data_IF_771534327717
#
_entry.id   IF_771534327717
#
_cell.length_a   1.000
_cell.length_b   1.000
_cell.length_c   1.000
_cell.angle_alpha   90.00
_cell.angle_beta   90.00
_cell.angle_gamma   90.00
#
_symmetry.space_group_name_H-M   'P 1'
#
loop_
_entity.id
_entity.type
_entity.pdbx_description
1 polymer ?
#
# COMPACT_ATOMS: atom_id res chain seq x y z
N UNK A 1 -16.92 0.45 12.89
CA UNK A 1 -17.03 -0.42 12.16
C UNK A 1 -18.11 -1.58 12.35
N UNK A 2 -18.74 -1.72 11.44
CA UNK A 2 -19.58 -2.83 10.98
C UNK A 2 -18.87 -4.34 10.29
N UNK A 3 -19.19 -5.59 10.68
CA UNK A 3 -18.37 -6.95 10.52
C UNK A 3 -19.69 -7.48 9.40
N UNK A 4 -19.94 -7.75 8.23
CA UNK A 4 -20.56 -8.51 7.40
C UNK A 4 -19.97 -10.04 7.09
N UNK A 5 -20.95 -10.59 7.40
CA UNK A 5 -20.74 -12.10 7.18
C UNK A 5 -21.55 -13.21 6.25
N UNK A 6 -22.21 -12.43 5.60
CA UNK A 6 -23.09 -13.24 4.54
C UNK A 6 -23.95 -12.15 3.35
N UNK A 7 -23.93 -12.32 2.08
CA UNK A 7 -24.71 -11.57 1.08
C UNK A 7 -26.57 -11.20 1.84
N UNK A 8 -26.55 -10.93 3.03
CA UNK A 8 -28.08 -10.45 3.17
C UNK A 8 -28.03 -9.59 3.12
N UNK A 9 -29.25 -8.17 2.88
CA UNK A 9 -29.06 -7.41 2.09
C UNK A 9 -29.12 -5.85 3.56
N UNK A 10 -28.42 -5.41 3.47
CA UNK A 10 -27.69 -4.57 4.36
C UNK A 10 -28.74 -3.45 4.80
N UNK A 11 -29.81 -2.97 5.65
CA UNK A 11 -30.13 -2.29 5.70
C UNK A 11 -29.96 -0.85 5.64
N UNK A 12 -30.84 0.28 4.45
CA UNK A 12 -30.64 1.56 3.70
C UNK A 12 -30.47 2.63 4.58
N UNK A 13 -30.19 2.28 5.91
CA UNK A 13 -29.93 3.38 7.13
C UNK A 13 -29.75 3.24 8.15
N UNK A 14 -28.51 3.24 8.80
CA UNK A 14 -28.39 3.28 10.25
C UNK A 14 -27.22 4.23 9.95
N UNK A 15 -27.49 5.08 11.47
CA UNK A 15 -25.79 6.16 12.06
C UNK A 15 -25.14 5.35 11.85
N UNK A 16 -24.17 5.53 10.52
CA UNK A 16 -23.11 4.55 10.33
C UNK A 16 -21.80 4.82 11.50
N UNK A 17 -21.16 4.11 11.70
CA UNK A 17 -20.22 4.61 13.08
C UNK A 17 -19.19 5.23 13.00
N UNK A 18 -19.00 6.15 13.62
CA UNK A 18 -18.31 8.17 13.65
C UNK A 18 -16.64 7.46 12.69
N UNK A 19 -16.32 6.00 12.24
CA UNK A 19 -15.15 5.28 12.34
C UNK A 19 -14.84 5.91 10.81
N UNK A 20 -13.26 5.85 10.02
CA UNK A 20 -13.30 5.93 8.51
C UNK A 20 -13.42 4.53 7.85
N UNK A 21 -13.58 3.64 8.58
CA UNK A 21 -13.99 2.24 8.45
C UNK A 21 -15.45 1.81 8.46
N UNK A 22 -16.05 1.93 8.14
CA UNK A 22 -17.83 1.83 8.19
C UNK A 22 -17.92 0.35 8.09
N UNK A 23 -17.69 -0.55 7.55
CA UNK A 23 -17.50 -1.99 7.34
C UNK A 23 -16.60 -2.57 6.70
N UNK A 24 -16.91 -3.58 7.30
CA UNK A 24 -15.86 -5.11 6.72
C UNK A 24 -16.36 -6.16 5.78
N UNK A 25 -16.74 -6.74 4.57
CA UNK A 25 -17.00 -7.96 4.59
C UNK A 25 -15.97 -8.79 4.35
N UNK A 26 -16.23 -10.01 4.88
CA UNK A 26 -15.29 -11.23 4.77
C UNK A 26 -16.10 -12.45 4.35
N UNK A 27 -15.74 -12.71 3.32
CA UNK A 27 -16.65 -14.70 2.94
C UNK A 27 -16.35 -15.02 1.74
N UNK A 28 -17.13 -16.34 1.65
CA UNK A 28 -16.82 -17.01 0.49
C UNK A 28 -17.72 -16.29 -0.92
N UNK A 29 -16.96 -16.41 -2.20
CA UNK A 29 -18.52 -15.77 -3.36
C UNK A 29 -18.40 -17.29 -4.03
N UNK A 30 -19.70 -17.95 -3.67
CA UNK A 30 -20.27 -19.03 -4.64
C UNK A 30 -20.37 -18.66 -6.27
N UNK A 31 -21.34 -17.14 -6.58
CA UNK A 31 -21.36 -17.07 -7.93
C UNK A 31 -21.63 -15.51 -8.19
N UNK A 32 -22.37 -14.93 -7.32
CA UNK A 32 -22.36 -13.09 -7.53
C UNK A 32 -22.72 -12.64 -5.66
N UNK A 33 -21.85 -11.03 -6.04
CA UNK A 33 -22.68 -10.74 -4.63
C UNK A 33 -22.81 -9.30 -5.14
N UNK A 34 -24.20 -8.23 -4.49
CA UNK A 34 -23.92 -7.15 -5.04
C UNK A 34 -23.43 -6.03 -3.46
N UNK A 35 -22.85 -5.73 -3.90
CA UNK A 35 -21.90 -4.82 -3.11
C UNK A 35 -23.02 -3.62 -2.15
N UNK A 36 -23.36 -3.77 -1.17
CA UNK A 36 -24.49 -2.71 -0.74
C UNK A 36 -23.56 -1.25 -0.99
N UNK A 37 -24.79 0.16 -0.74
CA UNK A 37 -23.97 1.78 -1.22
C UNK A 37 -23.46 1.74 0.23
N UNK A 38 -22.91 1.56 1.35
CA UNK A 38 -22.28 1.84 2.31
C UNK A 38 -21.01 2.51 1.91
N UNK A 39 -21.19 3.92 1.69
CA UNK A 39 -20.37 4.75 1.23
C UNK A 39 -19.60 4.90 0.16
N UNK A 40 -19.01 5.63 -0.54
CA UNK A 40 -17.94 6.04 -1.75
C UNK A 40 -16.77 4.89 -2.02
N UNK A 41 -16.59 3.95 -1.40
CA UNK A 41 -15.00 3.94 -2.05
C UNK A 41 -14.99 2.42 -0.97
N UNK A 42 -14.83 1.60 -1.64
CA UNK A 42 -14.58 0.04 -1.68
C UNK A 42 -12.51 -0.35 -1.93
N UNK A 43 -12.24 -1.08 -1.24
CA UNK A 43 -11.10 -2.31 -1.46
C UNK A 43 -11.25 -3.86 -1.61
N UNK A 44 -11.43 -3.91 -2.66
CA UNK A 44 -12.13 -5.54 -2.74
C UNK A 44 -10.17 -6.23 -2.82
N UNK A 45 -10.31 -7.64 -2.67
CA UNK A 45 -9.21 -8.35 -2.34
C UNK A 45 -9.83 -9.99 -2.70
N UNK A 46 -9.50 -10.69 -3.43
CA UNK A 46 -9.54 -11.50 -3.97
C UNK A 46 -8.35 -12.28 -2.88
N UNK A 47 -9.19 -13.78 -2.69
CA UNK A 47 -8.23 -14.31 -1.79
C UNK A 47 -7.95 -15.87 -1.75
N UNK A 48 -6.73 -15.86 -2.09
CA UNK A 48 -6.88 -17.74 -2.36
C UNK A 48 -6.26 -17.80 -4.18
N UNK A 49 -6.71 -18.18 -4.62
CA UNK A 49 -6.73 -18.55 -6.40
C UNK A 49 -7.58 -17.57 -6.86
N UNK A 50 -8.63 -17.22 -6.36
CA UNK A 50 -9.57 -16.07 -6.87
C UNK A 50 -9.50 -15.56 -8.06
N UNK A 51 -10.31 -15.68 -8.95
CA UNK A 51 -10.45 -14.45 -10.38
C UNK A 51 -12.27 -14.10 -10.11
N UNK A 52 -12.21 -12.67 -9.93
CA UNK A 52 -13.65 -12.44 -10.12
C UNK A 52 -13.58 -11.37 -11.15
N UNK A 53 -14.74 -11.24 -11.35
CA UNK A 53 -15.24 -9.53 -12.47
C UNK A 53 -15.84 -8.23 -11.87
N UNK A 54 -15.38 -7.35 -11.34
CA UNK A 54 -16.34 -6.54 -10.64
C UNK A 54 -15.77 -4.48 -11.70
N UNK A 55 -17.01 -4.22 -11.85
CA UNK A 55 -17.03 -2.87 -11.92
C UNK A 55 -15.97 -2.77 -13.96
N UNK A 56 -16.10 -3.82 -14.11
CA UNK A 56 -16.24 -4.23 -15.71
C UNK A 56 -14.31 -5.06 -15.75
N UNK A 57 -13.88 -4.60 -14.68
CA UNK A 57 -12.32 -5.30 -14.62
C UNK A 57 -12.49 -6.30 -14.15
N UNK A 58 -11.45 -7.02 -14.27
CA UNK A 58 -11.18 -8.73 -13.88
C UNK A 58 -9.61 -8.91 -13.12
N UNK A 59 -10.04 -8.99 -11.85
CA UNK A 59 -9.14 -9.30 -10.88
C UNK A 59 -8.72 -11.17 -10.90
N UNK A 60 -7.31 -10.71 -10.26
CA UNK A 60 -6.60 -12.47 -9.55
C UNK A 60 -6.41 -12.11 -8.68
N UNK A 61 -5.36 -12.79 -8.02
CA UNK A 61 -5.07 -13.39 -6.51
C UNK A 61 -4.65 -12.70 -5.66
N UNK A 62 -3.56 -11.68 -6.59
CA UNK A 62 -2.51 -11.22 -6.18
C UNK A 62 -2.99 -9.56 -6.68
N UNK A 63 -3.77 -8.90 -6.47
CA UNK A 63 -4.46 -8.10 -7.15
C UNK A 63 -5.47 -7.27 -5.99
N UNK A 64 -5.64 -5.85 -6.13
CA UNK A 64 -6.75 -5.39 -5.48
C UNK A 64 -7.41 -4.16 -6.23
N UNK A 65 -8.75 -3.87 -5.89
CA UNK A 65 -9.62 -3.05 -6.74
C UNK A 65 -9.99 -2.27 -5.32
N UNK A 66 -9.57 -0.89 -6.05
CA UNK A 66 -10.67 0.15 -5.47
C UNK A 66 -11.36 0.88 -6.52
N UNK A 67 -12.50 0.88 -5.47
CA UNK A 67 -13.87 1.32 -6.38
C UNK A 67 -14.52 2.68 -5.58
N UNK A 68 -15.12 3.50 -6.57
CA UNK A 68 -15.81 4.83 -5.71
C UNK A 68 -16.94 4.10 -6.57
N UNK A 69 -18.16 5.35 -5.72
CA UNK A 69 -19.56 5.64 -6.28
C UNK A 69 -19.80 5.34 -7.49
N UNK A 70 -20.70 3.98 -7.69
CA UNK A 70 -21.01 4.16 -8.93
C UNK A 70 -21.70 5.20 -9.83
N UNK A 71 -21.16 5.45 -11.03
CA UNK A 71 -21.46 6.68 -11.77
C UNK A 71 -22.81 6.90 -11.62
N UNK A 72 -23.25 5.62 -12.08
CA UNK A 72 -24.87 5.71 -12.34
C UNK A 72 -25.75 5.26 -11.13
N UNK A 73 -25.43 5.26 -10.17
CA UNK A 73 -26.07 5.36 -8.82
C UNK A 73 -26.54 3.23 -8.24
N UNK A 74 -25.81 2.66 -9.77
CA UNK A 74 -26.16 1.20 -9.23
C UNK A 74 -25.19 0.41 -8.21
N UNK A 75 -25.76 -0.45 -7.70
CA UNK A 75 -24.61 -0.77 -6.64
C UNK A 75 -23.38 -1.40 -7.51
N UNK A 76 -22.43 -2.30 -7.30
CA UNK A 76 -21.67 -2.95 -8.02
C UNK A 76 -21.95 -4.45 -7.67
N UNK A 77 -21.72 -5.49 -9.08
CA UNK A 77 -21.88 -6.48 -8.74
C UNK A 77 -20.15 -7.04 -9.04
N UNK A 78 -19.92 -8.29 -7.78
CA UNK A 78 -18.85 -8.64 -8.20
C UNK A 78 -19.71 -10.11 -8.52
N UNK A 79 -18.64 -10.61 -9.66
CA UNK A 79 -19.03 -12.02 -9.92
C UNK A 79 -17.95 -13.10 -9.97
N UNK A 80 -17.79 -14.58 -9.51
CA UNK A 80 -16.78 -15.46 -9.98
C UNK A 80 -16.30 -15.70 -11.07
N UNK A 81 -15.52 -15.77 -11.67
CA UNK A 81 -15.11 -16.12 -12.67
C UNK A 81 -14.48 -17.54 -12.70
N UNK A 82 -13.97 -18.27 -11.64
CA UNK A 82 -13.78 -19.77 -11.71
C UNK A 82 -15.45 -20.55 -11.60
N UNK A 83 -14.66 -21.50 -12.62
CA UNK A 83 -16.07 -22.98 -12.52
C UNK A 83 -15.71 -24.10 -11.50
N UNK A 84 -14.38 -23.76 -10.45
CA UNK A 84 -13.67 -24.68 -9.95
C UNK A 84 -14.61 -25.00 -8.40
N UNK A 85 -14.79 -26.14 -7.91
CA UNK A 85 -15.74 -26.72 -6.59
C UNK A 85 -15.71 -25.30 -5.52
N UNK A 86 -14.33 -24.72 -5.01
CA UNK A 86 -14.23 -23.98 -4.10
C UNK A 86 -14.70 -22.59 -4.54
N UNK A 87 -15.39 -21.95 -3.61
CA UNK A 87 -15.86 -20.41 -3.70
C UNK A 87 -14.49 -19.77 -3.12
N UNK A 88 -14.28 -19.09 -4.18
CA UNK A 88 -13.14 -18.14 -3.43
C UNK A 88 -13.42 -16.93 -2.58
N UNK A 89 -12.55 -16.85 -1.65
CA UNK A 89 -12.84 -15.72 -0.61
C UNK A 89 -12.50 -14.66 -0.99
N UNK A 90 -13.44 -13.45 -0.24
CA UNK A 90 -13.38 -11.79 -0.56
C UNK A 90 -13.02 -10.93 0.18
N UNK A 91 -12.01 -10.10 0.81
CA UNK A 91 -12.56 -9.38 1.75
C UNK A 91 -12.41 -7.91 1.17
N UNK A 92 -13.58 -7.15 1.61
CA UNK A 92 -13.89 -5.70 1.12
C UNK A 92 -13.79 -5.04 1.95
N UNK A 93 -13.53 -4.03 1.81
CA UNK A 93 -13.28 -2.88 2.66
C UNK A 93 -14.42 -1.53 2.69
N UNK A 94 -14.89 -1.07 3.66
CA UNK A 94 -16.43 -0.29 3.28
C UNK A 94 -15.51 0.77 4.06
N UNK A 95 -15.33 2.64 3.24
CA UNK A 95 -15.08 3.52 3.79
C UNK A 95 -15.53 4.78 3.49
N UNK A 96 -15.78 5.77 4.77
CA UNK A 96 -16.69 6.54 5.00
C UNK A 96 -16.50 7.66 3.80
N UNK A 97 -17.78 8.19 3.37
CA UNK A 97 -17.30 9.45 2.40
C UNK A 97 -16.57 10.65 3.09
N UNK A 98 -16.80 11.36 4.09
CA UNK A 98 -15.56 12.05 4.54
C UNK A 98 -14.00 11.80 5.00
N UNK A 99 -14.04 10.42 5.18
CA UNK A 99 -12.60 9.80 4.93
C UNK A 99 -12.25 10.14 3.32
N UNK A 100 -12.62 9.91 2.64
CA UNK A 100 -11.90 9.51 1.42
C UNK A 100 -11.51 11.38 0.62
N UNK A 101 -12.28 12.13 1.21
CA UNK A 101 -12.52 13.26 0.73
C UNK A 101 -10.93 14.12 1.87
N UNK A 102 -10.95 13.58 2.92
CA UNK A 102 -9.77 14.53 3.74
C UNK A 102 -8.56 13.51 3.06
N UNK A 103 -8.65 12.07 2.88
CA UNK A 103 -7.64 11.50 2.17
C UNK A 103 -7.03 12.00 0.76
N UNK A 104 -7.69 12.38 0.24
CA UNK A 104 -7.86 12.67 -1.35
C UNK A 104 -6.71 13.73 -1.51
N UNK A 105 -7.54 14.70 -0.54
CA UNK A 105 -6.68 15.71 -0.22
C UNK A 105 -5.48 15.86 0.64
N UNK A 106 -5.18 15.01 1.37
CA UNK A 106 -3.86 14.55 1.63
C UNK A 106 -2.81 13.57 1.48
N UNK A 107 -3.17 13.23 -0.10
CA UNK A 107 -2.21 11.97 -0.82
C UNK A 107 -1.86 13.32 -2.49
N UNK A 108 -3.49 14.26 -2.00
CA UNK A 108 -2.82 14.99 -3.62
C UNK A 108 -3.21 14.63 -4.65
N UNK A 109 -3.98 13.49 -4.67
CA UNK A 109 -5.15 12.83 -5.29
C UNK A 109 -6.38 13.37 -6.03
N UNK A 110 -6.76 13.54 -7.43
CA UNK A 110 -8.56 13.95 -7.55
C UNK A 110 -8.41 13.00 -6.36
N UNK A 111 -9.89 13.76 -6.09
CA UNK A 111 -11.07 13.48 -4.96
C UNK A 111 -12.14 12.22 -6.25
N UNK A 112 -12.09 12.35 -7.60
CA UNK A 112 -12.77 11.57 -8.35
C UNK A 112 -12.22 10.31 -8.55
N UNK A 113 -11.99 9.82 -7.92
CA UNK A 113 -11.25 8.52 -8.01
C UNK A 113 -11.18 7.74 -8.89
N UNK A 114 -12.68 7.71 -9.97
CA UNK A 114 -12.60 6.65 -11.35
C UNK A 114 -12.20 6.12 -12.08
N UNK A 115 -10.74 7.57 -12.46
CA UNK A 115 -9.93 7.23 -12.73
C UNK A 115 -8.56 6.37 -12.44
N UNK A 116 -8.65 5.64 -11.54
CA UNK A 116 -8.19 4.39 -11.18
C UNK A 116 -8.62 3.53 -10.47
N UNK A 117 -9.82 3.30 -11.30
CA UNK A 117 -10.48 1.91 -11.46
C UNK A 117 -9.95 1.08 -12.43
N UNK A 118 -8.62 0.52 -11.64
CA UNK A 118 -7.96 -0.38 -12.20
C UNK A 118 -7.16 -1.53 -11.45
N UNK A 119 -7.57 -3.03 -11.49
CA UNK A 119 -6.55 -3.93 -10.80
C UNK A 119 -5.35 -3.49 -10.78
N UNK A 120 -4.90 -3.58 -9.19
CA UNK A 120 -3.55 -2.93 -8.93
C UNK A 120 -3.04 -3.96 -8.36
N UNK A 121 -1.68 -4.47 -8.64
CA UNK A 121 -1.16 -5.77 -8.32
C UNK A 121 -0.77 -5.43 -6.66
N UNK A 122 -0.99 -6.50 -6.03
CA UNK A 122 -0.32 -6.43 -4.85
C UNK A 122 1.05 -7.37 -4.85
N UNK A 123 2.00 -7.16 -4.07
CA UNK A 123 3.42 -7.55 -4.30
C UNK A 123 3.47 -8.64 -3.72
N UNK A 124 4.40 -9.48 -4.19
CA UNK A 124 4.48 -11.11 -3.26
C UNK A 124 5.60 -10.48 -2.05
N UNK A 125 5.29 -10.59 -0.63
CA UNK A 125 5.74 -10.59 0.24
C UNK A 125 5.29 -9.58 0.85
N UNK A 126 4.83 -8.19 0.26
CA UNK A 126 4.62 -7.22 1.11
C UNK A 126 3.58 -7.12 2.47
N UNK A 127 3.54 -6.40 3.38
CA UNK A 127 2.96 -6.51 4.42
C UNK A 127 1.38 -6.62 4.82
N UNK A 128 0.96 -5.83 3.25
CA UNK A 128 -0.46 -6.39 2.77
C UNK A 128 -0.93 -7.33 2.22
N UNK A 129 0.00 -8.56 1.94
CA UNK A 129 -0.49 -9.75 1.08
C UNK A 129 0.67 -10.72 2.33
N UNK A 130 1.12 -10.25 3.42
CA UNK A 130 1.42 -11.28 4.23
C UNK A 130 0.25 -11.19 5.29
N UNK A 131 -0.56 -10.21 5.49
CA UNK A 131 -2.09 -9.77 6.72
C UNK A 131 -2.92 -10.54 5.58
N UNK A 132 -2.89 -10.93 4.61
CA UNK A 132 -4.19 -10.95 3.65
C UNK A 132 -3.90 -12.77 3.65
N UNK A 133 -3.11 -13.32 3.74
CA UNK A 133 -2.25 -14.60 4.02
C UNK A 133 -3.09 -15.03 5.18
N UNK A 134 -2.67 -14.28 6.24
CA UNK A 134 -2.84 -14.34 7.37
C UNK A 134 -4.24 -14.65 8.23
N UNK A 135 -5.19 -13.92 7.12
CA UNK A 135 -6.80 -13.94 7.47
C UNK A 135 -7.30 -14.94 6.67
N UNK A 136 -6.73 -15.83 5.52
CA UNK A 136 -7.06 -16.89 4.70
C UNK A 136 -6.89 -18.32 5.72
N UNK A 137 -5.55 -18.03 6.41
CA UNK A 137 -5.38 -19.44 7.40
C UNK A 137 -6.10 -18.95 8.71
N UNK A 138 -6.81 -18.22 9.13
CA UNK A 138 -7.20 -18.26 10.37
C UNK A 138 -8.74 -18.64 10.39
N UNK A 139 -9.22 -18.72 9.43
CA UNK A 139 -11.29 -18.99 9.07
C UNK A 139 -12.19 -18.27 9.44
N UNK A 140 -11.73 -17.65 10.86
CA UNK A 140 -12.92 -17.26 11.75
C UNK A 140 -11.88 -15.87 12.33
N UNK A 141 -13.32 -14.74 12.30
CA UNK A 141 -13.01 -13.60 12.03
C UNK A 141 -13.63 -13.20 13.16
N UNK A 142 -13.80 -13.81 14.49
CA UNK A 142 -14.67 -14.12 15.57
C UNK A 142 -14.29 -13.17 16.85
N UNK A 143 -12.98 -13.38 16.68
CA UNK A 143 -12.48 -12.90 17.86
C UNK A 143 -11.51 -11.69 17.74
N UNK A 144 -10.33 -11.53 17.03
CA UNK A 144 -9.28 -11.17 16.59
C UNK A 144 -9.44 -10.02 15.87
N UNK A 145 -10.46 -9.42 15.86
CA UNK A 145 -10.43 -8.10 14.27
C UNK A 145 -10.18 -7.21 15.04
N UNK A 146 -9.56 -6.23 15.69
CA UNK A 146 -9.23 -4.81 16.23
C UNK A 146 -9.59 -4.26 14.75
N UNK A 147 -10.18 -3.32 14.71
CA UNK A 147 -10.27 -2.03 13.64
C UNK A 147 -8.82 -1.90 13.25
N UNK A 148 -7.71 -1.41 13.71
CA UNK A 148 -6.68 -1.24 13.98
C UNK A 148 -6.22 -1.88 12.58
N UNK A 149 -6.01 -3.25 12.36
CA UNK A 149 -4.86 -3.82 11.12
C UNK A 149 -5.31 -3.72 9.99
N UNK A 150 -6.62 -3.27 9.89
CA UNK A 150 -7.70 -3.04 8.31
C UNK A 150 -7.40 -1.31 8.56
N UNK A 151 -6.84 -0.67 9.37
CA UNK A 151 -6.76 1.22 8.80
C UNK A 151 -5.44 0.93 8.78
N UNK A 152 -4.52 -0.06 9.65
CA UNK A 152 -3.10 -0.49 8.86
C UNK A 152 -2.98 -0.39 7.22
N UNK A 153 -3.68 -1.97 6.68
CA UNK A 153 -4.10 -2.13 5.43
C UNK A 153 -4.25 -0.75 4.37
N UNK A 154 -5.35 -0.21 5.11
CA UNK A 154 -6.10 1.16 4.25
C UNK A 154 -4.76 2.27 4.66
N UNK A 155 -4.20 2.18 5.21
CA UNK A 155 -2.96 2.93 4.98
C UNK A 155 -1.90 2.84 3.95
N UNK A 156 -1.89 2.15 4.43
CA UNK A 156 -0.54 1.05 2.99
C UNK A 156 -1.06 1.24 1.65
N UNK A 157 -2.07 0.57 1.84
CA UNK A 157 -2.75 0.58 0.21
C UNK A 157 -3.27 1.96 -0.22
N UNK A 158 -3.38 3.32 0.76
CA UNK A 158 -3.62 4.39 -0.17
C UNK A 158 -1.89 4.76 -0.07
N UNK A 159 -0.98 4.75 0.39
CA UNK A 159 0.27 4.96 0.46
C UNK A 159 0.50 5.08 -1.16
N UNK A 160 0.39 3.35 -1.16
CA UNK A 160 0.79 2.52 -2.98
C UNK A 160 0.11 3.52 -3.96
N UNK A 161 -1.35 3.81 -3.27
CA UNK A 161 -2.02 4.86 -4.41
C UNK A 161 -1.62 6.16 -4.67
N UNK A 162 -1.24 6.80 -3.95
CA UNK A 162 -0.60 7.97 -3.71
C UNK A 162 1.09 7.87 -4.56
N UNK A 163 1.56 6.88 -4.71
CA UNK A 163 2.46 6.45 -5.19
C UNK A 163 2.35 6.42 -7.03
N UNK A 164 1.52 5.23 -7.21
CA UNK A 164 1.09 5.09 -8.40
C UNK A 164 0.29 6.46 -8.88
N UNK A 165 -0.61 6.84 -8.43
CA UNK A 165 -0.53 8.24 -8.70
C UNK A 165 0.22 9.34 -9.51
N UNK A 166 1.10 9.47 -8.43
CA UNK A 166 2.82 10.45 -8.90
C UNK A 166 3.39 10.43 -10.15
N UNK A 167 3.78 8.64 -9.65
CA UNK A 167 4.38 7.71 -10.88
C UNK A 167 3.70 8.34 -12.36
N UNK A 168 2.28 7.82 -12.53
CA UNK A 168 1.69 8.40 -13.37
C UNK A 168 1.80 9.68 -13.85
N UNK A 169 1.42 10.65 -12.98
CA UNK A 169 1.50 12.20 -13.57
C UNK A 169 3.01 12.33 -14.19
N UNK A 170 4.24 11.50 -13.71
CA UNK A 170 5.39 11.71 -14.01
C UNK A 170 5.33 11.18 -15.31
N UNK A 171 4.87 9.99 -15.68
CA UNK A 171 5.04 9.12 -16.62
C UNK A 171 3.93 9.78 -17.97
N UNK A 172 3.78 10.69 -18.06
CA UNK A 172 2.25 11.57 -18.35
C UNK A 172 2.70 11.59 -20.31
N UNK A 173 3.92 11.90 -20.44
CA UNK A 173 4.66 12.17 -21.55
C UNK A 173 4.91 10.78 -22.33
N UNK A 174 4.88 9.24 -21.83
CA UNK A 174 4.89 8.20 -22.41
C UNK A 174 3.27 7.76 -23.10
N UNK A 175 3.05 7.10 -24.02
CA UNK A 175 2.41 6.63 -24.18
C UNK A 175 1.34 5.67 -23.43
N UNK A 176 0.26 5.46 -23.08
CA UNK A 176 -0.67 4.58 -22.37
C UNK A 176 0.15 3.18 -22.26
N UNK A 177 -0.07 2.39 -23.31
CA UNK A 177 0.86 1.21 -23.33
C UNK A 177 1.55 0.78 -22.80
N UNK A 178 2.93 1.81 -22.89
CA UNK A 178 3.98 1.99 -22.29
C UNK A 178 3.83 1.49 -20.62
N UNK A 179 3.30 2.94 -20.05
CA UNK A 179 3.09 3.16 -18.85
C UNK A 179 2.33 2.15 -18.60
N UNK A 180 1.52 1.27 -18.85
CA UNK A 180 0.57 -0.23 -18.02
C UNK A 180 1.95 -1.25 -18.02
N UNK A 181 2.95 -1.19 -18.79
CA UNK A 181 3.94 -2.22 -18.37
C UNK A 181 5.19 -2.14 -17.94
N UNK A 182 5.71 -0.58 -17.88
CA UNK A 182 6.51 -0.21 -17.15
C UNK A 182 6.55 0.20 -15.64
N UNK A 183 4.87 0.68 -15.07
CA UNK A 183 4.55 0.81 -13.93
C UNK A 183 5.04 -0.36 -12.77
N UNK A 184 4.19 -1.22 -13.31
CA UNK A 184 4.45 -2.41 -12.54
C UNK A 184 6.12 -2.78 -12.28
N UNK A 185 6.91 -2.90 -13.62
CA UNK A 185 7.99 -3.06 -13.28
C UNK A 185 9.06 -2.14 -12.19
N UNK A 186 8.49 -1.08 -12.23
CA UNK A 186 9.04 -0.14 -11.35
C UNK A 186 8.69 0.05 -10.04
N UNK A 187 7.56 -0.26 -9.80
CA UNK A 187 7.16 -0.40 -8.27
C UNK A 187 7.34 -1.74 -7.65
N UNK A 188 7.88 -3.28 -8.52
CA UNK A 188 8.36 -4.02 -7.90
C UNK A 188 9.87 -3.21 -7.69
N UNK A 189 10.61 -2.55 -8.25
CA UNK A 189 11.73 -2.32 -8.47
C UNK A 189 12.00 -1.72 -7.28
N UNK A 190 10.90 -0.68 -6.65
CA UNK A 190 11.11 0.07 -5.32
C UNK A 190 11.03 -1.67 -4.04
N UNK A 191 9.97 -1.86 -4.21
CA UNK A 191 9.98 -3.22 -3.21
C UNK A 191 11.31 -3.76 -3.32
N UNK A 192 12.16 -4.55 -4.49
CA UNK A 192 13.30 -5.06 -3.91
C UNK A 192 14.28 -3.87 -3.43
N UNK A 193 14.25 -2.65 -3.38
CA UNK A 193 15.29 -2.07 -2.63
C UNK A 193 14.71 -1.59 -1.31
N UNK A 194 13.36 -1.75 -0.89
CA UNK A 194 12.99 -1.52 0.35
C UNK A 194 13.01 -2.56 1.31
N UNK A 195 13.13 -4.35 0.41
CA UNK A 195 13.07 -5.29 0.94
C UNK A 195 14.77 -5.64 1.44
N UNK A 196 15.84 -4.93 1.21
CA UNK A 196 17.21 -4.91 1.13
C UNK A 196 18.08 -3.89 1.19
N UNK A 197 17.35 -2.70 1.92
CA UNK A 197 18.04 -1.37 1.89
C UNK A 197 18.91 -1.49 2.88
N UNK A 198 19.04 -2.40 3.76
CA UNK A 198 20.07 -2.72 4.78
C UNK A 198 21.30 -2.77 4.47
N UNK A 199 21.08 -4.02 3.22
CA UNK A 199 22.85 -4.36 2.35
C UNK A 199 22.72 -3.85 1.49
N UNK A 200 24.00 -3.73 1.04
CA UNK A 200 24.36 -2.78 -0.32
C UNK A 200 23.79 -3.38 -1.49
N UNK A 201 23.17 -2.47 -2.07
CA UNK A 201 22.24 -2.39 -3.61
C UNK A 201 23.05 -1.74 -4.52
N UNK A 202 23.27 -2.47 -5.71
CA UNK A 202 23.54 -1.88 -6.82
C UNK A 202 22.46 -1.70 -8.20
N UNK A 203 22.30 -0.50 -8.30
CA UNK A 203 21.80 -0.48 -9.47
C UNK A 203 21.36 -1.39 -10.74
N UNK A 204 22.45 -1.92 -10.91
CA UNK A 204 22.63 -3.31 -12.09
C UNK A 204 21.99 -4.38 -11.83
N UNK A 205 21.79 -4.27 -10.41
CA UNK A 205 20.55 -5.77 -9.74
C UNK A 205 19.60 -5.13 -9.92
N UNK A 206 19.11 -4.59 -9.23
CA UNK A 206 17.92 -3.66 -9.10
C UNK A 206 16.95 -3.90 -10.70
N UNK A 207 17.53 -3.44 -11.68
CA UNK A 207 17.50 -3.22 -13.13
C UNK A 207 17.57 -4.73 -13.50
N UNK A 208 18.45 -5.46 -13.08
CA UNK A 208 18.33 -7.08 -13.54
C UNK A 208 17.12 -7.59 -13.71
N UNK A 209 16.43 -7.68 -12.12
CA UNK A 209 14.98 -7.69 -11.33
C UNK A 209 14.02 -7.72 -12.01
N UNK A 210 13.52 -6.38 -12.65
CA UNK A 210 12.91 -6.04 -13.30
C UNK A 210 12.72 -5.80 -14.52
N UNK A 211 14.44 -6.67 -15.67
CA UNK A 211 14.48 -7.03 -16.94
C UNK A 211 14.53 -5.79 -17.69
N UNK A 212 15.58 -4.94 -16.63
CA UNK A 212 15.47 -3.02 -17.60
C UNK A 212 17.18 -3.11 -17.97
N UNK A 213 17.63 -2.67 -18.63
CA UNK A 213 19.00 -2.10 -18.95
C UNK A 213 18.72 -1.11 -17.78
N UNK A 214 20.33 -1.52 -17.36
CA UNK A 214 20.78 -0.67 -16.04
C UNK A 214 20.40 1.13 -16.14
N UNK A 215 20.75 1.95 -17.77
CA UNK A 215 20.41 2.99 -17.79
C UNK A 215 19.18 3.18 -17.81
N UNK A 216 18.51 2.78 -18.86
CA UNK A 216 17.57 2.93 -18.91
C UNK A 216 16.74 2.85 -17.59
N UNK A 217 16.93 1.94 -16.39
CA UNK A 217 15.56 1.63 -15.39
C UNK A 217 16.23 2.60 -14.68
N UNK A 218 17.58 3.46 -14.22
CA UNK A 218 18.02 4.28 -13.47
C UNK A 218 17.15 5.89 -14.29
N UNK A 219 16.75 5.91 -15.72
CA UNK A 219 16.38 7.49 -16.08
C UNK A 219 14.92 7.23 -15.73
N UNK A 220 14.12 5.87 -15.81
CA UNK A 220 12.85 5.60 -15.65
C UNK A 220 12.67 5.76 -14.07
N UNK A 221 13.52 5.34 -13.24
CA UNK A 221 13.20 5.29 -11.87
C UNK A 221 13.03 6.70 -10.88
N UNK A 222 13.91 7.83 -11.58
CA UNK A 222 14.41 8.86 -11.15
C UNK A 222 12.96 9.42 -11.68
N UNK A 223 12.72 9.46 -13.06
CA UNK A 223 11.62 10.07 -13.40
C UNK A 223 10.45 9.92 -13.02
N UNK A 224 10.22 8.71 -12.34
CA UNK A 224 9.05 8.03 -12.26
C UNK A 224 8.80 8.90 -10.07
N UNK A 225 9.96 8.63 -9.78
CA UNK A 225 9.82 8.57 -8.07
C UNK A 225 10.32 10.08 -7.82
N UNK A 226 11.14 10.63 -8.57
CA UNK A 226 11.85 12.18 -8.37
C UNK A 226 13.12 11.92 -7.94
N UNK A 227 13.28 10.48 -7.49
CA UNK A 227 14.98 10.31 -6.46
C UNK A 227 15.17 9.59 -7.58
N UNK A 228 16.89 9.63 -7.12
CA UNK A 228 17.97 8.29 -7.78
C UNK A 228 17.95 6.98 -6.69
N UNK A 229 17.85 5.91 -7.37
CA UNK A 229 17.92 4.34 -6.28
C UNK A 229 19.10 4.61 -5.67
N UNK A 230 20.10 5.45 -5.47
CA UNK A 230 20.87 6.02 -4.11
C UNK A 230 20.66 7.05 -3.38
N UNK A 231 19.72 7.81 -3.77
CA UNK A 231 19.23 8.66 -2.64
C UNK A 231 18.02 7.85 -1.62
N UNK A 232 17.12 7.29 -2.69
CA UNK A 232 16.12 6.76 -2.15
C UNK A 232 16.79 5.33 -1.04
N UNK A 233 17.57 4.77 -1.20
CA UNK A 233 18.62 3.96 -0.39
C UNK A 233 18.67 4.83 0.77
N UNK A 234 19.35 6.00 0.52
CA UNK A 234 19.91 6.50 1.96
C UNK A 234 18.79 7.33 2.61
N UNK A 235 17.55 7.59 1.94
CA UNK A 235 16.33 7.97 2.99
C UNK A 235 15.83 7.23 3.80
N UNK A 236 15.81 5.59 3.17
CA UNK A 236 15.09 4.45 3.59
C UNK A 236 16.10 4.19 5.09
N UNK A 237 17.21 4.19 4.97
CA UNK A 237 18.84 4.08 5.69
C UNK A 237 18.14 4.88 7.10
N UNK A 238 18.14 5.75 6.61
CA UNK A 238 18.14 7.30 7.41
C UNK A 238 16.71 7.30 8.45
N UNK A 239 15.17 6.93 7.69
CA UNK A 239 14.11 6.59 8.51
C UNK A 239 14.37 6.04 9.54
N UNK A 240 14.77 4.87 9.07
CA UNK A 240 14.90 3.60 10.37
C UNK A 240 16.00 3.68 11.32
N UNK A 241 17.13 4.77 10.88
CA UNK A 241 17.86 5.14 12.18
C UNK A 241 17.17 6.69 13.11
N UNK A 242 16.28 7.09 12.36
CA UNK A 242 15.36 7.47 13.37
C UNK A 242 14.71 7.05 13.78
N UNK A 243 13.75 6.09 13.49
CA UNK A 243 12.90 5.10 14.04
C UNK A 243 13.85 4.33 15.59
N UNK A 244 15.13 3.81 14.98
CA UNK A 244 15.62 3.29 16.16
C UNK A 244 16.53 4.63 17.71
N UNK A 245 16.63 5.68 16.56
CA UNK A 245 17.33 6.65 17.71
C UNK A 245 15.89 7.14 18.73
N UNK A 246 14.55 6.85 18.19
CA UNK A 246 13.62 7.68 18.95
C UNK A 246 12.97 5.60 19.76
N UNK A 247 13.24 5.10 19.33
CA UNK A 247 12.73 3.40 20.05
C UNK A 247 13.49 3.15 20.99
N UNK A 248 14.94 3.25 20.92
CA UNK A 248 15.76 2.64 21.39
C UNK A 248 16.81 2.91 21.97
N UNK A 249 17.71 2.45 22.70
CA UNK A 249 18.98 3.01 23.72
C UNK A 249 20.62 2.69 22.99
N UNK A 250 20.23 2.32 21.84
CA UNK A 250 21.31 1.77 20.79
C UNK A 250 22.44 2.79 21.01
N UNK A 251 23.91 2.30 21.00
CA UNK A 251 24.74 3.23 20.45
C UNK A 251 24.60 3.93 19.26
N UNK A 252 24.82 5.13 18.95
CA UNK A 252 24.75 5.81 17.09
C UNK A 252 25.81 4.55 16.10
N UNK A 253 26.63 4.34 16.77
CA UNK A 253 27.52 3.65 15.94
C UNK A 253 27.20 2.25 15.71
N UNK A 254 26.15 2.07 16.36
CA UNK A 254 25.48 0.44 16.20
C UNK A 254 24.19 0.46 15.62
N UNK A 255 23.72 1.76 15.36
CA UNK A 255 22.69 2.34 14.62
C UNK A 255 22.99 2.43 13.47
N UNK A 256 24.40 3.14 13.19
CA UNK A 256 24.97 3.40 11.75
C UNK A 256 25.19 2.43 10.90
N UNK A 257 26.17 1.16 12.21
CA UNK A 257 25.96 0.06 10.77
C UNK A 257 24.67 -1.16 10.96
N UNK A 258 23.54 -1.06 11.40
CA UNK A 258 22.74 -1.74 11.69
C UNK A 258 21.69 -1.35 10.52
N UNK A 259 22.03 -0.07 10.06
CA UNK A 259 21.13 0.56 8.92
C UNK A 259 22.17 0.75 7.57
N UNK A 260 23.08 -0.36 7.35
CA UNK A 260 23.82 -0.30 6.39
C UNK A 260 25.01 0.54 6.10
N UNK A 261 25.19 1.22 7.14
CA UNK A 261 27.22 1.92 7.31
C UNK A 261 27.65 1.63 6.79
N UNK A 262 28.85 1.29 6.27
CA UNK A 262 30.28 0.97 6.75
C UNK A 262 31.15 1.49 7.56
N UNK A 263 31.03 3.04 7.46
CA UNK A 263 32.00 3.80 8.45
C UNK A 263 30.28 4.80 9.24
N UNK A 264 30.92 5.14 10.52
CA UNK A 264 30.02 5.97 11.51
C UNK A 264 30.43 7.27 10.86
N UNK A 265 31.27 7.61 10.30
CA UNK A 265 31.05 8.95 9.70
C UNK A 265 30.84 9.13 8.36
N UNK A 266 30.06 8.28 7.46
CA UNK A 266 29.49 8.60 6.62
C UNK A 266 27.83 8.52 6.93
N UNK A 267 27.51 7.70 7.64
CA UNK A 267 26.46 7.54 8.74
C UNK A 267 26.20 9.34 9.30
N UNK A 268 26.87 9.69 9.95
CA UNK A 268 26.65 11.08 10.58
C UNK A 268 26.57 12.00 9.79
N UNK A 269 27.39 12.20 8.71
CA UNK A 269 27.66 12.95 7.49
C UNK A 269 26.19 13.37 7.08
N UNK A 270 25.48 11.57 6.55
CA UNK A 270 24.54 11.78 5.64
C UNK A 270 23.20 11.73 6.64
N UNK A 271 23.37 11.65 7.65
CA UNK A 271 21.44 12.13 8.65
C UNK A 271 22.17 13.65 9.30
N UNK A 272 23.33 14.45 9.42
CA UNK A 272 23.49 15.62 9.55
C UNK A 272 22.92 16.50 8.29
N UNK A 273 23.55 15.96 6.95
CA UNK A 273 23.12 16.68 5.89
C UNK A 273 21.34 16.45 5.73
N UNK A 274 20.49 15.25 5.61
CA UNK A 274 19.03 15.33 5.51
C UNK A 274 18.34 15.85 6.86
N UNK A 275 18.47 15.77 8.26
CA UNK A 275 18.24 15.54 9.42
C UNK A 275 17.90 17.24 9.79
N UNK A 276 19.45 18.03 9.54
CA UNK A 276 19.72 19.42 9.72
C UNK A 276 21.10 18.98 11.18
N UNK A 277 20.23 18.14 12.21
CA UNK A 277 21.53 17.83 12.89
C UNK A 277 22.34 16.58 13.58
N UNK A 278 22.94 16.32 14.65
CA UNK A 278 23.56 14.95 14.53
C UNK A 278 22.24 14.15 15.11
N UNK A 279 22.66 12.58 14.92
CA UNK A 279 22.22 11.54 15.17
C UNK A 279 21.95 11.53 17.13
N UNK A 280 22.84 11.80 17.64
CA UNK A 280 22.82 11.99 19.06
C UNK A 280 21.83 13.44 19.42
N UNK A 281 22.21 14.31 18.50
CA UNK A 281 21.32 15.85 18.93
C UNK A 281 20.35 15.43 18.82
N UNK A 282 19.76 14.70 17.85
CA UNK A 282 18.19 14.07 17.30
C UNK A 282 17.67 13.56 18.86
N UNK A 283 18.47 12.55 19.18
CA UNK A 283 18.05 11.70 20.35
C UNK A 283 17.57 12.52 21.28
N UNK A 284 18.68 13.62 22.01
CA UNK A 284 18.55 14.24 22.64
C UNK A 284 17.23 14.82 22.97
N UNK A 285 16.69 15.51 22.32
CA UNK A 285 15.61 16.52 21.50
C UNK A 285 14.16 15.64 21.39
N UNK A 286 14.38 14.60 21.03
CA UNK A 286 13.29 13.70 21.34
C UNK A 286 13.14 13.43 22.27
N UNK A 287 14.09 12.65 22.93
CA UNK A 287 14.07 12.42 24.86
C UNK A 287 13.36 13.93 25.83
N UNK A 288 14.06 14.72 25.34
CA UNK A 288 13.34 16.05 26.27
C UNK A 288 11.58 16.52 26.26
N UNK A 289 11.51 16.51 24.94
CA UNK A 289 10.39 16.22 23.91
C UNK A 289 9.15 15.22 25.29
N UNK A 290 9.39 14.46 25.17
CA UNK A 290 8.75 13.21 25.69
C UNK A 290 8.81 12.86 27.46
N UNK A 291 9.38 14.00 28.01
CA UNK A 291 10.25 14.01 29.07
C UNK A 291 8.46 15.72 30.00
N UNK A 292 7.73 16.08 28.73
CA UNK A 292 7.24 17.01 28.80
C UNK A 292 5.64 17.06 28.54
#
# INVERSE_FOLDING_TARGET
>A
MLILRSAAPIPEKRDYPVSPLNAVWYGSLRQRVTLPQLGHLFLVFPLGEARISCAGTILEHNQYLFLTQPSDERPYTISNLHSTETSPQLLVLFLSPDFIVDMAGFLGIPADLNQLLHAVPLLQGDTVSQFLQGLIATEDMTHAAAEEPFMDIIGQVLHLQRLRHQALLNLSSYKRNTISELLPRLLQARQYIEARYLHPIKTKQVAGHVALSEYHFARLFKTTFDVTVRQYVIRLRLDEARRLLESTDKRVTDIGLEVGYTSLSAFINAFRRQVGISPSGYRSQFQALAQN
#
